data_IF_246977495804
#
_entry.id   IF_246977495804
#
_cell.length_a   1.000
_cell.length_b   1.000
_cell.length_c   1.000
_cell.angle_alpha   90.00
_cell.angle_beta   90.00
_cell.angle_gamma   90.00
#
_symmetry.space_group_name_H-M   'P 1'
#
loop_
_entity.id
_entity.type
_entity.pdbx_description
1 polymer ?
#
# COMPACT_ATOMS: atom_id res chain seq x y z
N UNK A 1 12.74 -2.14 -18.67
CA UNK A 1 12.05 -2.20 -17.62
C UNK A 1 11.19 -0.76 -16.99
N UNK A 2 11.65 0.44 -17.23
CA UNK A 2 10.92 1.51 -17.13
C UNK A 2 9.06 1.53 -17.60
N UNK A 3 8.67 1.04 -18.49
CA UNK A 3 7.46 0.98 -19.67
C UNK A 3 6.97 0.17 -18.68
N UNK A 4 7.60 -0.92 -18.33
CA UNK A 4 6.82 -1.95 -17.20
C UNK A 4 6.31 -1.44 -16.39
N UNK A 5 6.91 -1.08 -15.17
CA UNK A 5 6.62 -0.46 -14.43
C UNK A 5 5.47 0.86 -14.24
N UNK A 6 5.68 1.60 -15.45
CA UNK A 6 4.77 2.42 -15.72
C UNK A 6 3.61 2.07 -16.18
N UNK A 7 3.86 0.98 -17.33
CA UNK A 7 2.09 -0.10 -17.14
C UNK A 7 1.47 -0.57 -15.81
N UNK A 8 2.36 -1.09 -15.21
CA UNK A 8 1.84 -1.55 -13.84
C UNK A 8 1.47 -0.65 -13.30
N UNK A 9 1.77 0.55 -12.60
CA UNK A 9 1.03 1.57 -12.42
C UNK A 9 0.27 2.38 -12.47
N UNK A 10 -0.09 2.36 -13.94
CA UNK A 10 -1.26 2.58 -14.30
C UNK A 10 -2.23 1.79 -14.09
N UNK A 11 -2.09 0.27 -14.63
CA UNK A 11 -3.26 -0.55 -14.43
C UNK A 11 -3.65 -0.73 -13.14
N UNK A 12 -2.92 -0.78 -11.97
CA UNK A 12 -3.04 -1.35 -10.80
C UNK A 12 -3.49 -0.10 -9.70
N UNK A 13 -2.92 1.43 -9.99
CA UNK A 13 -3.21 2.51 -9.11
C UNK A 13 -3.68 3.38 -9.50
N UNK A 14 -3.92 3.55 -11.26
CA UNK A 14 -4.32 4.12 -11.65
C UNK A 14 -3.74 5.73 -11.71
N UNK A 15 -2.48 5.71 -11.53
CA UNK A 15 -1.55 6.28 -11.41
C UNK A 15 -0.55 6.65 -12.55
N UNK A 16 -0.28 8.19 -13.34
CA UNK A 16 0.42 7.96 -14.39
C UNK A 16 1.71 9.33 -14.10
N UNK A 17 2.76 9.35 -15.05
CA UNK A 17 3.63 9.81 -14.11
C UNK A 17 3.47 11.19 -14.55
N UNK A 18 3.93 11.82 -13.09
CA UNK A 18 4.10 13.81 -13.61
C UNK A 18 5.72 14.03 -13.28
N UNK A 19 5.94 14.89 -14.57
CA UNK A 19 7.43 15.57 -15.05
C UNK A 19 7.34 16.74 -14.45
N UNK A 20 8.21 16.88 -13.23
CA UNK A 20 7.85 17.99 -12.54
C UNK A 20 9.16 19.05 -12.47
N UNK A 21 9.73 18.61 -13.07
CA UNK A 21 11.35 19.55 -13.66
C UNK A 21 11.86 19.86 -14.78
N UNK A 22 11.50 20.91 -14.84
CA UNK A 22 12.34 21.42 -16.57
C UNK A 22 13.26 21.04 -16.93
N UNK A 23 14.24 20.64 -15.92
CA UNK A 23 15.90 20.48 -15.91
C UNK A 23 15.99 19.22 -15.73
N UNK A 24 14.90 18.34 -15.33
CA UNK A 24 15.12 16.88 -15.65
C UNK A 24 13.92 16.32 -16.11
N UNK A 25 13.84 16.17 -17.23
CA UNK A 25 12.28 16.14 -18.09
C UNK A 25 12.03 14.52 -17.81
N UNK A 26 13.14 13.66 -17.75
CA UNK A 26 12.82 12.00 -17.77
C UNK A 26 12.66 11.71 -15.95
N UNK A 27 12.21 12.94 -14.89
CA UNK A 27 12.02 12.20 -13.68
C UNK A 27 10.77 12.29 -13.65
N UNK A 28 10.46 10.97 -13.44
CA UNK A 28 9.23 10.44 -13.41
C UNK A 28 8.47 10.66 -11.68
N UNK A 29 7.67 11.48 -11.46
CA UNK A 29 6.92 10.63 -10.25
C UNK A 29 5.53 10.41 -10.03
N UNK A 30 5.37 9.34 -9.29
CA UNK A 30 3.89 8.93 -9.12
C UNK A 30 3.34 9.20 -7.82
N UNK A 31 2.11 9.67 -7.75
CA UNK A 31 1.57 10.06 -6.79
C UNK A 31 0.12 9.47 -6.25
N UNK A 32 -0.42 9.88 -4.87
CA UNK A 32 -2.03 9.01 -4.84
C UNK A 32 -2.27 10.10 -5.61
N UNK A 33 -3.97 9.88 -5.74
CA UNK A 33 -4.41 11.03 -5.90
C UNK A 33 -5.88 11.90 -5.41
N UNK A 34 -5.57 11.22 -3.85
CA UNK A 34 -6.24 12.17 -2.88
C UNK A 34 -5.56 12.59 -1.92
N UNK A 35 -4.63 12.30 -1.75
CA UNK A 35 -3.15 13.16 -0.85
C UNK A 35 -2.15 13.57 -1.08
N UNK A 36 -1.65 13.40 -2.76
CA UNK A 36 -0.84 13.81 -3.36
C UNK A 36 0.50 13.31 -2.69
N UNK A 37 0.92 12.64 -2.09
CA UNK A 37 1.99 12.48 -1.18
C UNK A 37 3.14 11.07 -2.81
N UNK A 38 4.02 11.60 -2.46
CA UNK A 38 4.36 10.93 -3.59
C UNK A 38 4.56 9.11 -2.99
N UNK A 39 4.77 8.19 -3.69
CA UNK A 39 4.84 6.70 -3.38
C UNK A 39 5.94 6.21 -4.46
N UNK A 40 6.25 6.24 -5.56
CA UNK A 40 7.21 6.28 -6.32
C UNK A 40 7.84 7.44 -7.00
N UNK A 41 9.43 7.51 -7.36
CA UNK A 41 9.72 8.79 -8.46
C UNK A 41 11.12 7.77 -9.27
N UNK A 42 11.28 7.65 -10.65
CA UNK A 42 12.48 7.37 -11.41
C UNK A 42 12.81 7.97 -11.77
N UNK A 43 14.10 8.08 -11.90
CA UNK A 43 15.15 8.75 -12.00
C UNK A 43 16.14 8.36 -12.71
N UNK A 44 16.64 9.06 -13.90
CA UNK A 44 18.04 9.00 -14.78
C UNK A 44 18.89 9.93 -13.83
N UNK A 45 19.87 8.88 -13.70
CA UNK A 45 21.29 9.41 -12.43
C UNK A 45 22.24 8.89 -13.02
N UNK A 46 23.61 9.94 -13.06
CA UNK A 46 25.20 9.57 -13.14
C UNK A 46 24.94 8.56 -12.32
N UNK A 47 25.96 7.24 -12.52
CA UNK A 47 26.64 5.89 -11.76
C UNK A 47 27.58 6.60 -10.63
N UNK A 48 28.23 7.53 -10.96
CA UNK A 48 29.20 8.09 -9.83
C UNK A 48 28.35 8.68 -8.93
N UNK A 49 27.17 9.40 -9.13
CA UNK A 49 26.69 9.98 -8.14
C UNK A 49 25.74 8.86 -6.97
N UNK A 50 25.92 7.32 -7.52
CA UNK A 50 25.53 6.54 -6.97
C UNK A 50 26.33 5.69 -6.29
N UNK A 51 27.67 5.99 -6.28
CA UNK A 51 28.81 5.45 -5.92
C UNK A 51 29.13 4.19 -7.03
N UNK A 52 28.78 4.51 -8.00
CA UNK A 52 29.04 3.10 -8.78
C UNK A 52 30.47 3.67 -9.64
N UNK A 53 31.07 2.73 -10.47
CA UNK A 53 31.96 3.01 -11.28
C UNK A 53 31.01 3.60 -12.68
N UNK A 54 32.13 5.03 -12.86
CA UNK A 54 31.87 5.07 -14.24
C UNK A 54 31.39 4.64 -15.20
N UNK A 55 32.10 3.05 -15.51
CA UNK A 55 31.96 2.44 -16.60
C UNK A 55 30.87 1.53 -16.52
N UNK A 56 29.98 1.63 -15.09
CA UNK A 56 28.85 0.56 -15.22
C UNK A 56 27.49 1.15 -15.56
N UNK A 57 27.27 0.16 -16.52
CA UNK A 57 26.06 0.14 -17.44
C UNK A 57 26.74 0.21 -18.79
N UNK A 58 27.71 0.80 -19.35
CA UNK A 58 28.33 0.66 -20.28
C UNK A 58 28.71 -0.33 -20.86
N UNK A 59 27.88 -1.45 -21.95
CA UNK A 59 27.97 -3.00 -22.35
C UNK A 59 29.08 -2.51 -22.93
N UNK A 60 29.71 -3.54 -23.62
CA UNK A 60 31.03 -3.79 -24.31
C UNK A 60 30.68 -2.53 -25.71
N UNK A 61 31.51 -1.64 -26.19
CA UNK A 61 31.58 -0.72 -27.16
C UNK A 61 30.68 -1.77 -28.27
N UNK A 62 29.78 -2.09 -28.76
CA UNK A 62 29.27 -2.41 -30.23
C UNK A 62 30.23 -1.39 -30.92
N UNK A 63 31.15 -2.04 -31.71
CA UNK A 63 31.91 -1.41 -32.67
C UNK A 63 31.14 -1.85 -34.05
N UNK A 64 30.11 -0.66 -34.40
CA UNK A 64 29.32 -0.79 -35.52
C UNK A 64 30.52 -0.55 -36.79
N UNK A 65 30.68 -1.94 -37.11
CA UNK A 65 31.60 -1.78 -38.09
C UNK A 65 30.90 -1.82 -39.29
N UNK A 66 30.68 -0.33 -40.16
CA UNK A 66 30.36 -0.26 -41.43
C UNK A 66 31.04 -1.00 -42.39
N UNK A 67 30.67 -1.87 -42.78
CA UNK A 67 30.80 -3.17 -43.71
C UNK A 67 31.34 -2.17 -45.13
N UNK A 68 32.41 -2.87 -45.54
CA UNK A 68 33.09 -2.40 -46.81
C UNK A 68 34.70 -2.57 -47.05
N UNK A 69 35.34 -3.84 -47.53
CA UNK A 69 36.78 -4.24 -48.06
C UNK A 69 37.54 -4.72 -47.64
N UNK A 70 37.94 -6.07 -47.75
CA UNK A 70 38.79 -7.28 -47.79
C UNK A 70 39.85 -7.01 -46.52
N UNK A 71 40.29 -7.69 -46.01
CA UNK A 71 41.28 -8.78 -45.79
C UNK A 71 42.97 -8.03 -45.43
N UNK A 72 43.50 -8.40 -44.40
CA UNK A 72 44.60 -7.90 -44.00
C UNK A 72 44.83 -8.11 -42.39
N UNK A 73 45.51 -9.15 -42.56
CA UNK A 73 45.55 -9.34 -40.88
C UNK A 73 46.94 -8.04 -40.44
N UNK A 74 46.77 -7.41 -39.34
CA UNK A 74 47.78 -7.22 -38.43
C UNK A 74 47.50 -6.92 -36.84
N UNK A 75 47.56 -7.52 -35.76
CA UNK A 75 47.32 -7.52 -34.44
C UNK A 75 48.09 -6.48 -34.17
N UNK A 76 46.77 -4.97 -33.87
CA UNK A 76 47.14 -3.70 -33.03
C UNK A 76 46.32 -3.68 -31.81
N UNK A 77 46.95 -3.01 -30.93
CA UNK A 77 45.97 -2.36 -30.07
C UNK A 77 45.03 -1.61 -30.38
N UNK A 78 43.90 -1.69 -30.07
CA UNK A 78 43.20 -0.11 -30.25
C UNK A 78 43.41 1.20 -29.89
N UNK A 79 44.01 1.36 -28.65
CA UNK A 79 44.70 2.53 -27.98
C UNK A 79 45.73 3.26 -28.81
N UNK A 80 46.79 2.28 -29.86
CA UNK A 80 47.80 3.09 -31.07
C UNK A 80 46.72 3.80 -31.83
N UNK A 81 45.53 3.72 -32.21
CA UNK A 81 44.81 4.23 -32.95
C UNK A 81 44.38 5.28 -33.02
N UNK A 82 43.48 5.50 -32.13
CA UNK A 82 43.08 6.89 -30.95
C UNK A 82 43.96 7.96 -30.49
N UNK A 83 45.25 7.68 -30.11
CA UNK A 83 46.34 8.43 -30.59
C UNK A 83 46.75 9.08 -31.59
N UNK A 84 46.92 8.03 -32.83
CA UNK A 84 47.48 8.48 -34.30
C UNK A 84 46.28 9.57 -34.53
N UNK A 85 45.12 9.70 -34.57
CA UNK A 85 44.00 10.87 -35.21
C UNK A 85 43.71 11.71 -33.99
N UNK A 86 44.61 12.33 -32.86
CA UNK A 86 44.79 13.34 -32.58
C UNK A 86 43.43 13.84 -31.41
N UNK A 87 42.71 12.46 -31.27
CA UNK A 87 41.27 12.49 -30.43
C UNK A 87 41.41 12.06 -29.42
N UNK A 88 42.38 11.95 -28.95
CA UNK A 88 42.70 11.32 -26.98
C UNK A 88 42.08 12.77 -26.00
N UNK A 89 41.47 13.73 -27.11
CA UNK A 89 41.01 14.78 -26.23
C UNK A 89 39.88 15.04 -26.13
N UNK A 90 38.71 14.32 -27.02
CA UNK A 90 37.31 13.99 -27.25
C UNK A 90 36.74 13.11 -26.87
N UNK A 91 37.40 12.28 -26.17
CA UNK A 91 36.61 11.30 -25.17
C UNK A 91 36.11 12.14 -23.94
N UNK A 92 34.76 12.88 -24.35
CA UNK A 92 34.16 13.81 -23.41
C UNK A 92 33.89 12.25 -22.48
N UNK A 93 34.18 12.52 -20.46
CA UNK A 93 33.74 10.83 -19.98
C UNK A 93 32.50 11.29 -20.01
N UNK A 94 31.45 10.40 -20.86
CA UNK A 94 29.92 10.52 -20.45
C UNK A 94 29.96 9.43 -19.99
N UNK A 95 29.61 10.31 -18.72
CA UNK A 95 29.02 9.82 -16.86
C UNK A 95 27.53 8.84 -17.37
N UNK A 96 27.88 6.97 -17.41
CA UNK A 96 26.78 6.87 -17.48
C UNK A 96 25.85 6.64 -16.77
N UNK A 97 24.41 6.93 -17.33
CA UNK A 97 23.55 7.50 -16.55
C UNK A 97 22.99 5.86 -16.22
N UNK A 98 22.23 5.75 -14.87
CA UNK A 98 21.58 4.64 -14.89
C UNK A 98 19.57 5.32 -13.82
N UNK A 99 18.69 4.22 -14.79
CA UNK A 99 17.64 4.36 -14.41
C UNK A 99 17.67 3.92 -12.57
N UNK A 100 17.18 4.93 -11.67
CA UNK A 100 16.62 4.47 -10.62
C UNK A 100 15.42 4.64 -10.02
N UNK A 101 14.79 3.37 -9.24
CA UNK A 101 13.70 4.05 -9.16
C UNK A 101 13.86 3.79 -7.14
N UNK A 102 13.22 5.26 -6.62
CA UNK A 102 13.04 5.83 -5.33
C UNK A 102 11.56 5.16 -4.98
N UNK A 103 11.58 4.57 -4.08
CA UNK A 103 10.56 3.86 -3.22
C UNK A 103 10.72 4.49 -1.50
N UNK A 104 9.64 4.68 -0.93
CA UNK A 104 9.15 4.76 1.03
C UNK A 104 9.13 3.34 1.26
N UNK A 105 9.53 2.93 2.56
CA UNK A 105 8.99 1.95 3.55
C UNK A 105 8.72 2.41 4.78
N UNK A 106 7.85 1.86 5.35
CA UNK A 106 7.34 2.07 6.67
C UNK A 106 8.26 1.45 8.29
N UNK A 107 8.79 0.55 7.45
CA UNK A 107 9.85 -0.45 8.15
C UNK A 107 11.15 -0.45 7.73
N UNK A 108 11.40 0.24 9.16
CA UNK A 108 13.05 0.15 9.32
C UNK A 108 14.50 -1.13 9.43
N UNK A 109 13.44 -1.86 9.92
CA UNK A 109 14.09 -3.24 9.73
C UNK A 109 14.28 -4.00 7.80
N UNK A 110 13.00 -3.86 7.49
CA UNK A 110 12.79 -4.38 6.24
C UNK A 110 13.88 -3.62 5.14
N UNK A 111 14.07 -2.28 5.42
CA UNK A 111 14.92 -1.22 4.94
C UNK A 111 16.12 -1.41 5.06
N UNK A 112 16.78 -2.13 6.00
CA UNK A 112 18.43 -2.25 6.47
C UNK A 112 18.60 -3.86 6.03
N UNK A 113 17.49 -4.77 5.67
CA UNK A 113 17.66 -6.05 5.07
C UNK A 113 17.81 -5.72 3.80
N UNK A 114 16.97 -4.71 2.94
CA UNK A 114 16.97 -4.57 1.69
C UNK A 114 18.22 -3.89 1.16
N UNK A 115 19.13 -3.04 2.30
CA UNK A 115 20.21 -2.23 1.56
C UNK A 115 21.31 -3.36 1.75
N UNK A 116 21.30 -4.23 2.17
CA UNK A 116 22.29 -5.35 1.83
C UNK A 116 22.51 -6.45 0.59
N UNK A 117 21.13 -6.00 -0.20
CA UNK A 117 21.05 -6.55 -1.34
C UNK A 117 21.44 -5.81 -2.69
N UNK A 118 22.41 -6.91 -3.44
CA UNK A 118 22.59 -5.96 -4.90
C UNK A 118 21.92 -5.57 -5.74
N UNK A 119 22.16 -3.60 -6.09
CA UNK A 119 21.12 -3.03 -6.72
C UNK A 119 20.05 -2.35 -5.91
N UNK A 120 20.11 -2.05 -4.80
CA UNK A 120 19.29 -1.46 -3.84
C UNK A 120 20.42 -0.80 -3.07
N UNK A 121 19.97 0.52 -3.07
CA UNK A 121 20.84 1.76 -2.68
C UNK A 121 20.13 2.54 -1.10
N UNK A 122 21.04 3.41 -0.68
CA UNK A 122 20.27 4.21 0.34
C UNK A 122 19.34 5.39 -1.03
N UNK A 123 18.26 6.08 -0.21
CA UNK A 123 17.40 6.56 -1.27
C UNK A 123 18.43 8.30 -1.75
N UNK A 124 18.26 8.38 -3.14
CA UNK A 124 18.95 9.11 -3.83
C UNK A 124 18.62 10.58 -3.74
N UNK A 125 18.91 11.74 -3.34
CA UNK A 125 18.27 12.67 -3.08
C UNK A 125 17.26 12.86 -2.22
N UNK A 126 16.79 11.69 -1.55
CA UNK A 126 15.40 11.30 -0.24
C UNK A 126 15.89 10.89 1.01
N UNK A 127 16.83 11.35 1.23
CA UNK A 127 17.65 11.13 3.03
C UNK A 127 17.03 11.25 4.03
N UNK A 128 16.03 12.21 3.86
CA UNK A 128 14.99 12.47 5.00
C UNK A 128 14.12 11.07 4.78
N UNK A 129 14.01 10.20 5.88
CA UNK A 129 12.98 8.91 5.88
C UNK A 129 12.92 7.82 5.52
N UNK A 130 12.46 6.98 5.37
CA UNK A 130 12.58 5.26 4.91
C UNK A 130 12.84 5.32 3.55
N UNK A 131 13.74 5.83 2.60
CA UNK A 131 13.72 5.96 1.28
C UNK A 131 14.74 5.06 0.58
N UNK A 132 14.73 4.06 -0.58
CA UNK A 132 15.29 3.14 -0.75
C UNK A 132 15.59 3.55 -2.61
N UNK A 133 16.83 3.51 -2.92
CA UNK A 133 16.65 3.90 -4.53
C UNK A 133 17.16 2.16 -5.14
N UNK A 134 16.33 1.28 -6.38
CA UNK A 134 16.57 0.32 -6.45
C UNK A 134 17.20 0.61 -8.25
N UNK A 135 17.89 -0.12 -8.68
CA UNK A 135 18.28 0.01 -10.47
C UNK A 135 17.56 -0.77 -10.54
N UNK A 136 17.33 0.09 -11.93
CA UNK A 136 16.66 -0.74 -12.83
C UNK A 136 17.56 -1.13 -14.12
N UNK A 137 18.16 -1.59 -13.89
CA UNK A 137 19.48 -2.18 -14.90
C UNK A 137 18.73 -4.21 -15.16
N UNK A 138 18.28 -4.84 -14.17
CA UNK A 138 17.97 -6.07 -13.83
C UNK A 138 18.71 -6.90 -12.92
N UNK A 139 19.51 -5.87 -12.08
CA UNK A 139 19.88 -6.92 -11.13
C UNK A 139 19.19 -6.79 -10.00
N UNK A 140 18.11 -6.28 -9.82
CA UNK A 140 16.50 -6.34 -9.18
C UNK A 140 15.65 -7.21 -10.14
N UNK A 141 15.05 -7.94 -9.65
CA UNK A 141 13.85 -8.87 -10.30
C UNK A 141 12.48 -8.16 -10.84
N UNK A 142 12.16 -7.56 -11.36
CA UNK A 142 11.07 -7.02 -11.87
C UNK A 142 10.14 -7.32 -11.00
N UNK A 143 9.30 -9.04 -10.39
CA UNK A 143 8.17 -9.36 -9.93
C UNK A 143 8.48 -8.53 -8.15
N UNK A 144 10.07 -8.87 -7.59
CA UNK A 144 10.18 -8.16 -6.56
C UNK A 144 10.56 -6.61 -6.96
N UNK A 145 10.56 -5.85 -7.60
CA UNK A 145 10.49 -4.00 -7.97
C UNK A 145 8.77 -3.84 -7.48
N UNK A 146 8.31 -4.61 -8.40
CA UNK A 146 6.52 -4.50 -8.20
C UNK A 146 6.08 -4.94 -6.62
N UNK A 147 6.42 -5.82 -6.11
CA UNK A 147 6.30 -5.84 -4.86
C UNK A 147 6.83 -4.75 -3.47
N UNK A 148 7.51 -4.40 -3.87
CA UNK A 148 8.11 -2.89 -3.49
C UNK A 148 7.70 -1.61 -3.69
N UNK A 149 7.57 -1.66 -4.85
CA UNK A 149 6.25 -0.71 -4.75
C UNK A 149 4.61 -0.54 -4.37
N UNK A 150 4.52 -1.77 -3.92
CA UNK A 150 3.33 -2.28 -3.79
C UNK A 150 3.27 -2.16 -2.15
N UNK A 151 4.18 -2.25 -1.56
CA UNK A 151 4.72 -1.77 -0.13
C UNK A 151 4.84 -0.04 -0.28
N UNK A 152 5.63 1.10 -1.17
CA UNK A 152 5.60 2.06 -0.87
C UNK A 152 4.20 2.57 -0.98
N UNK A 153 3.71 2.25 -2.25
CA UNK A 153 2.11 2.77 -2.23
C UNK A 153 1.15 2.32 -0.99
N UNK A 154 1.24 1.24 -0.46
CA UNK A 154 0.79 1.36 0.80
C UNK A 154 0.96 2.11 2.05
N UNK A 155 2.11 2.19 1.78
CA UNK A 155 2.67 3.17 3.13
C UNK A 155 2.59 4.57 3.08
N UNK A 156 2.67 5.10 2.06
CA UNK A 156 2.38 6.43 1.76
C UNK A 156 0.56 6.83 1.62
N UNK A 157 -0.46 5.69 1.48
CA UNK A 157 -1.59 5.70 1.18
C UNK A 157 -2.39 6.56 2.28
N UNK A 158 -3.59 7.52 2.32
CA UNK A 158 -4.00 8.39 3.48
C UNK A 158 -4.69 6.87 3.92
N UNK A 159 -5.26 7.86 5.22
CA UNK A 159 -5.90 6.62 5.85
C UNK A 159 -7.63 6.25 5.49
N UNK A 160 -8.10 7.19 4.42
CA UNK A 160 -9.04 6.48 3.44
C UNK A 160 -8.75 5.11 2.62
N UNK A 161 -7.86 5.53 2.01
CA UNK A 161 -7.14 4.40 1.05
C UNK A 161 -6.39 2.63 1.67
N UNK A 162 -6.13 3.11 3.00
CA UNK A 162 -5.23 2.24 3.89
C UNK A 162 -6.85 0.85 3.91
N UNK A 163 -7.82 2.23 4.49
CA UNK A 163 -8.99 1.67 5.29
C UNK A 163 -9.79 1.09 4.46
N UNK A 164 -10.01 1.32 2.97
CA UNK A 164 -10.36 0.21 1.79
C UNK A 164 -9.83 -1.35 1.51
N UNK A 165 -8.84 -0.86 1.69
CA UNK A 165 -7.64 -2.30 1.93
C UNK A 165 -7.52 -3.44 2.67
N UNK A 166 -7.82 -2.73 4.07
CA UNK A 166 -8.20 -3.64 5.36
C UNK A 166 -9.04 -4.97 5.23
N UNK A 167 -8.20 -5.99 5.61
CA UNK A 167 -8.82 -7.56 5.08
C UNK A 167 -10.30 -7.12 6.68
N UNK A 168 -11.07 -7.70 6.53
CA UNK A 168 -12.39 -7.74 7.65
C UNK A 168 -12.21 -7.60 8.70
N UNK A 169 -12.88 -6.78 9.52
CA UNK A 169 -12.73 -6.69 11.55
C UNK A 169 -14.11 -7.13 11.43
N UNK A 170 -13.68 -7.53 13.31
CA UNK A 170 -14.61 -8.08 14.08
C UNK A 170 -14.94 -6.92 15.03
N UNK A 171 -16.19 -6.38 15.07
CA UNK A 171 -16.74 -5.07 15.77
C UNK A 171 -17.75 -5.72 17.39
N UNK A 172 -17.63 -4.91 18.30
CA UNK A 172 -18.84 -5.19 19.30
C UNK A 172 -19.73 -3.37 19.16
N UNK A 173 -21.05 -4.10 18.78
CA UNK A 173 -21.77 -2.74 18.95
C UNK A 173 -22.83 -2.72 20.06
N UNK A 174 -22.80 -1.70 20.46
CA UNK A 174 -24.44 -1.45 21.34
C UNK A 174 -25.62 -1.76 20.33
N UNK A 175 -26.47 -2.33 20.82
CA UNK A 175 -28.27 -2.50 20.83
C UNK A 175 -28.72 -1.75 21.61
N UNK A 176 -29.42 -0.73 21.61
CA UNK A 176 -30.36 -0.29 22.93
C UNK A 176 -31.86 -0.37 22.21
N UNK A 177 -32.65 -1.72 23.03
CA UNK A 177 -33.80 -1.62 23.06
C UNK A 177 -34.68 -0.50 23.16
N UNK A 178 -34.56 -0.14 23.49
CA UNK A 178 -35.13 1.84 23.87
C UNK A 178 -35.51 2.35 22.52
N UNK A 179 -34.37 2.49 21.57
CA UNK A 179 -34.09 3.65 20.28
C UNK A 179 -35.07 2.52 19.23
N UNK A 180 -34.38 0.84 19.40
CA UNK A 180 -34.59 -0.06 18.04
C UNK A 180 -35.05 -1.08 18.99
N UNK A 181 -35.77 -2.09 19.07
CA UNK A 181 -35.95 -3.47 19.07
C UNK A 181 -35.32 -4.52 18.08
N UNK A 182 -34.04 -4.71 18.22
CA UNK A 182 -33.45 -5.75 17.52
C UNK A 182 -33.82 -7.14 17.45
N UNK A 183 -34.29 -7.32 18.63
CA UNK A 183 -34.46 -8.45 18.92
C UNK A 183 -35.78 -9.07 18.02
N UNK A 184 -36.96 -8.33 18.08
CA UNK A 184 -38.04 -8.52 17.02
C UNK A 184 -38.03 -7.91 15.62
N UNK A 185 -37.31 -7.09 15.10
CA UNK A 185 -36.27 -7.18 13.77
C UNK A 185 -36.02 -8.58 13.06
N UNK A 186 -35.23 -8.51 14.26
CA UNK A 186 -34.38 -10.30 13.52
C UNK A 186 -35.26 -11.32 14.01
N UNK A 187 -36.44 -11.58 14.53
CA UNK A 187 -37.57 -12.08 14.17
C UNK A 187 -38.49 -12.41 12.76
N UNK A 188 -38.20 -11.17 12.58
CA UNK A 188 -38.93 -10.88 10.52
C UNK A 188 -38.21 -10.82 9.57
N UNK A 189 -37.03 -10.67 9.93
CA UNK A 189 -35.90 -10.13 8.65
C UNK A 189 -34.58 -10.41 9.07
N UNK A 190 -34.00 -11.09 8.36
CA UNK A 190 -32.86 -11.60 8.22
C UNK A 190 -31.61 -10.60 7.85
N UNK A 191 -31.88 -9.43 7.44
CA UNK A 191 -31.47 -8.52 7.06
C UNK A 191 -32.05 -6.94 7.39
N UNK A 192 -31.41 -5.91 8.13
CA UNK A 192 -31.65 -5.10 8.76
C UNK A 192 -31.00 -3.70 8.45
N UNK A 193 -31.75 -2.47 8.45
CA UNK A 193 -30.54 -1.31 8.54
C UNK A 193 -30.17 -0.95 10.06
N UNK A 194 -28.83 -1.15 9.88
CA UNK A 194 -28.53 0.18 10.95
C UNK A 194 -27.61 1.24 11.52
N UNK A 195 -27.34 1.68 12.13
CA UNK A 195 -26.24 2.90 12.18
C UNK A 195 -25.21 2.76 11.89
N UNK A 196 -24.34 3.35 10.94
CA UNK A 196 -22.89 2.89 10.93
C UNK A 196 -22.17 3.25 11.78
N UNK A 197 -21.28 2.53 12.70
CA UNK A 197 -20.05 3.14 13.57
C UNK A 197 -19.13 3.67 12.29
N UNK A 198 -18.29 4.04 13.47
CA UNK A 198 -16.90 4.64 12.85
C UNK A 198 -16.31 3.41 12.06
N UNK A 199 -15.54 3.28 11.11
CA UNK A 199 -14.67 2.77 10.52
C UNK A 199 -15.22 1.33 10.02
N UNK A 200 -16.74 1.02 10.36
CA UNK A 200 -16.97 -0.07 9.90
C UNK A 200 -17.41 -0.42 8.26
N UNK A 201 -17.19 -1.42 7.47
CA UNK A 201 -17.34 -1.45 6.45
C UNK A 201 -17.92 -2.86 6.08
N UNK A 202 -18.22 -2.33 4.91
CA UNK A 202 -18.66 -3.98 3.89
C UNK A 202 -17.82 -5.04 3.54
N UNK A 203 -18.22 -6.22 4.12
CA UNK A 203 -17.35 -7.22 4.30
C UNK A 203 -16.95 -7.56 6.52
N UNK A 204 -17.12 -6.35 6.93
CA UNK A 204 -17.05 -6.55 8.78
C UNK A 204 -17.75 -7.55 9.31
N UNK A 205 -17.34 -8.06 10.26
CA UNK A 205 -18.37 -8.74 11.35
C UNK A 205 -18.81 -8.13 12.18
N UNK A 206 -20.34 -7.90 12.67
CA UNK A 206 -21.06 -7.07 14.01
C UNK A 206 -21.32 -8.02 15.09
N UNK A 207 -20.94 -8.18 16.19
CA UNK A 207 -21.37 -8.80 17.04
C UNK A 207 -22.31 -6.99 18.03
N UNK A 208 -23.65 -8.03 18.41
CA UNK A 208 -24.26 -7.36 18.54
C UNK A 208 -24.84 -7.09 19.84
N UNK A 209 -24.51 -6.04 21.14
CA UNK A 209 -24.47 -6.06 22.73
C UNK A 209 -25.88 -5.71 22.56
N UNK A 210 -26.72 -6.41 23.14
CA UNK A 210 -28.01 -6.12 23.47
C UNK A 210 -28.29 -5.25 25.01
N UNK A 211 -28.31 -4.00 25.40
CA UNK A 211 -28.50 -3.48 26.57
C UNK A 211 -29.38 -3.97 27.33
N UNK A 212 -29.76 -3.32 28.76
CA UNK A 212 -30.86 -3.67 29.80
C UNK A 212 -32.47 -3.69 28.66
N UNK A 213 -32.91 -5.09 28.57
CA UNK A 213 -32.88 -5.37 30.14
C UNK A 213 -31.72 -7.02 29.84
N UNK A 214 -31.67 -7.16 28.46
CA UNK A 214 -31.28 -8.51 28.01
C UNK A 214 -29.09 -8.61 28.86
N UNK A 215 -28.56 -7.50 28.25
CA UNK A 215 -27.29 -7.29 29.01
C UNK A 215 -26.22 -8.43 28.70
N UNK A 216 -26.75 -9.21 27.61
CA UNK A 216 -25.67 -10.01 26.48
C UNK A 216 -25.48 -9.64 25.53
N UNK A 217 -24.35 -10.44 24.28
CA UNK A 217 -24.05 -10.30 22.93
C UNK A 217 -25.35 -11.39 22.66
N UNK A 218 -26.44 -10.64 21.59
CA UNK A 218 -27.13 -11.80 21.16
C UNK A 218 -27.00 -12.79 19.81
N UNK A 219 -25.96 -11.55 18.77
CA UNK A 219 -26.38 -11.91 17.55
C UNK A 219 -24.54 -11.48 16.48
N UNK A 220 -24.38 -12.36 15.84
CA UNK A 220 -23.23 -12.27 14.84
C UNK A 220 -23.61 -12.11 13.79
N UNK A 221 -23.63 -10.97 13.32
CA UNK A 221 -23.90 -10.26 11.79
C UNK A 221 -22.43 -9.74 10.77
N UNK A 222 -23.08 -10.29 9.85
CA UNK A 222 -21.97 -9.38 8.25
C UNK A 222 -22.65 -8.82 7.76
N UNK A 223 -21.80 -6.99 8.00
CA UNK A 223 -21.91 -6.06 7.17
C UNK A 223 -22.03 -6.30 5.13
N UNK A 224 -23.00 -6.11 5.02
CA UNK A 224 -23.40 -6.12 3.84
C UNK A 224 -23.44 -5.19 2.98
N UNK A 225 -23.36 -3.75 3.10
CA UNK A 225 -23.26 -2.18 3.03
C UNK A 225 -23.23 -1.87 3.53
N UNK A 226 -22.26 -0.40 3.44
CA UNK A 226 -22.37 0.33 4.04
C UNK A 226 -22.39 2.12 3.17
N UNK A 227 -22.13 3.02 4.19
CA UNK A 227 -22.50 4.58 3.60
C UNK A 227 -23.86 4.68 3.12
N UNK A 228 -24.87 4.45 3.45
CA UNK A 228 -26.70 4.52 3.03
C UNK A 228 -26.79 5.66 3.75
N UNK A 229 -26.85 6.67 2.91
CA UNK A 229 -27.33 8.26 3.74
C UNK A 229 -29.16 8.13 4.26
N UNK A 230 -28.35 8.38 5.32
CA UNK A 230 -29.73 8.45 6.57
C UNK A 230 -30.32 9.83 6.25
N UNK A 231 -31.86 9.92 5.78
CA UNK A 231 -32.53 11.15 5.58
C UNK A 231 -33.43 11.92 6.71
N UNK A 232 -33.63 10.70 7.71
CA UNK A 232 -34.97 10.65 9.02
C UNK A 232 -33.66 12.44 9.63
N UNK A 233 -34.73 12.63 11.03
CA UNK A 233 -34.59 13.36 12.20
C UNK A 233 -34.47 12.71 12.74
N UNK A 234 -34.06 11.88 13.97
CA UNK A 234 -34.14 11.38 15.28
C UNK A 234 -33.39 12.55 16.40
N UNK A 235 -34.51 13.25 16.96
CA UNK A 235 -33.75 14.22 18.30
C UNK A 235 -33.12 13.25 18.97
N UNK A 236 -32.97 12.40 19.32
CA UNK A 236 -32.28 11.32 20.77
C UNK A 236 -31.03 10.13 19.63
N UNK A 237 -31.03 10.65 18.59
CA UNK A 237 -29.88 9.72 18.33
C UNK A 237 -29.12 10.61 16.74
N UNK A 238 -27.69 11.10 16.63
CA UNK A 238 -26.86 11.20 15.97
C UNK A 238 -27.07 10.17 14.51
N UNK A 239 -27.31 10.19 13.46
CA UNK A 239 -27.64 9.52 12.74
C UNK A 239 -26.57 9.74 11.55
N UNK A 240 -25.62 9.88 10.86
CA UNK A 240 -25.39 10.31 9.66
C UNK A 240 -25.27 9.31 8.57
N UNK A 241 -25.06 7.95 8.51
CA UNK A 241 -24.97 6.90 7.49
C UNK A 241 -25.21 6.15 8.02
N UNK A 242 -26.41 5.18 7.35
CA UNK A 242 -26.65 3.29 7.99
C UNK A 242 -25.71 2.92 7.16
N UNK A 243 -25.77 1.28 7.94
CA UNK A 243 -25.71 0.22 6.94
C UNK A 243 -26.26 -0.99 6.73
N UNK A 244 -26.25 -1.98 6.37
CA UNK A 244 -27.15 -3.10 6.41
C UNK A 244 -26.37 -4.65 7.16
N UNK A 245 -26.78 -4.96 7.76
CA UNK A 245 -26.47 -6.30 8.60
C UNK A 245 -27.69 -7.40 8.74
N UNK A 246 -26.20 -8.43 7.85
CA UNK A 246 -26.93 -9.62 7.87
C UNK A 246 -27.33 -10.67 9.10
N UNK A 247 -28.00 -10.92 9.76
CA UNK A 247 -27.71 -12.15 10.81
C UNK A 247 -27.25 -13.23 10.09
N UNK A 248 -26.28 -14.17 10.94
CA UNK A 248 -25.18 -14.96 10.99
C UNK A 248 -25.56 -15.95 11.64
N UNK A 249 -25.71 -15.59 13.26
CA UNK A 249 -25.72 -16.32 14.29
C UNK A 249 -26.36 -15.73 15.43
N UNK A 250 -27.45 -16.79 16.35
CA UNK A 250 -27.80 -16.13 17.42
C UNK A 250 -26.83 -16.43 18.43
N UNK A 251 -27.15 -16.37 19.77
CA UNK A 251 -25.97 -16.52 20.79
C UNK A 251 -27.45 -16.84 22.06
N UNK A 252 -27.32 -17.11 22.94
CA UNK A 252 -28.38 -17.79 24.28
C UNK A 252 -27.67 -16.66 25.20
N UNK A 253 -28.83 -15.94 25.32
CA UNK A 253 -28.99 -14.91 26.12
C UNK A 253 -28.05 -15.30 27.66
N UNK A 254 -27.72 -16.21 27.94
CA UNK A 254 -26.97 -16.29 28.93
C UNK A 254 -25.28 -16.61 29.05
N UNK A 255 -25.17 -16.68 27.29
CA UNK A 255 -23.86 -17.20 27.08
C UNK A 255 -22.92 -16.31 27.27
N UNK A 256 -22.77 -15.17 26.79
CA UNK A 256 -22.26 -13.74 26.87
C UNK A 256 -22.80 -12.50 27.53
N UNK A 257 -22.96 -12.85 28.68
CA UNK A 257 -23.29 -12.30 29.52
C UNK A 257 -22.67 -11.02 29.95
N UNK A 258 -23.10 -9.49 30.23
CA UNK A 258 -22.18 -8.60 30.56
C UNK A 258 -21.38 -8.75 31.52
N UNK A 259 -21.88 -9.19 32.54
CA UNK A 259 -20.65 -10.00 33.94
C UNK A 259 -19.63 -10.88 33.33
N UNK A 260 -20.11 -12.19 32.31
CA UNK A 260 -18.76 -12.67 31.74
C UNK A 260 -18.09 -11.96 31.09
N UNK A 261 -18.21 -11.29 29.84
CA UNK A 261 -17.84 -9.82 29.39
C UNK A 261 -16.73 -9.04 30.62
N UNK A 262 -16.62 -8.48 30.93
CA UNK A 262 -16.61 -8.25 32.65
C UNK A 262 -15.11 -9.39 33.25
N UNK A 263 -15.60 -9.91 33.41
CA UNK A 263 -14.74 -11.15 34.52
C UNK A 263 -13.89 -11.71 33.36
N UNK A 264 -14.50 -12.35 31.95
CA UNK A 264 -13.48 -13.10 31.43
C UNK A 264 -12.61 -12.38 30.17
N UNK A 265 -13.11 -11.34 29.53
CA UNK A 265 -12.79 -10.57 28.48
C UNK A 265 -12.55 -8.79 28.56
N UNK A 266 -12.48 -8.57 29.77
CA UNK A 266 -12.32 -7.18 30.36
C UNK A 266 -12.81 -6.03 29.74
N UNK A 267 -14.08 -6.52 29.55
CA UNK A 267 -15.02 -5.43 28.65
C UNK A 267 -16.25 -4.43 29.73
N UNK A 268 -15.52 -3.99 29.85
CA UNK A 268 -16.25 -2.80 31.20
C UNK A 268 -17.28 -2.18 30.73
N UNK A 269 -17.81 -1.74 29.52
CA UNK A 269 -18.71 -1.13 28.91
C UNK A 269 -18.89 -1.37 27.36
N UNK A 270 -19.83 -1.46 27.07
CA UNK A 270 -19.80 -1.24 25.31
C UNK A 270 -21.22 -0.05 25.07
N UNK A 271 -20.20 0.96 25.01
CA UNK A 271 -20.90 2.27 24.61
C UNK A 271 -21.36 2.84 23.38
N UNK A 272 -20.46 2.49 22.36
CA UNK A 272 -19.51 2.61 20.81
C UNK A 272 -19.36 0.99 20.43
N UNK A 273 -18.82 1.68 18.74
CA UNK A 273 -18.38 0.34 18.13
C UNK A 273 -16.65 -0.12 19.13
N UNK A 274 -16.48 -1.11 18.89
CA UNK A 274 -15.01 -1.36 19.69
C UNK A 274 -14.47 -2.33 18.40
N UNK A 275 -13.34 -2.74 18.24
CA UNK A 275 -12.69 -4.05 18.19
C UNK A 275 -13.22 -5.27 19.11
N UNK A 276 -13.12 -6.68 18.45
CA UNK A 276 -13.86 -7.74 19.54
C UNK A 276 -12.36 -8.01 19.92
N UNK A 277 -11.72 -8.35 21.29
CA UNK A 277 -10.44 -9.43 22.02
C UNK A 277 -10.25 -9.91 21.24
N UNK A 278 -9.21 -10.93 20.79
CA UNK A 278 -8.77 -11.56 20.22
C UNK A 278 -9.66 -13.22 21.13
N UNK A 279 -9.27 -12.99 22.48
CA UNK A 279 -10.04 -14.06 23.61
C UNK A 279 -11.52 -14.12 23.74
N UNK A 280 -12.23 -13.19 23.08
CA UNK A 280 -13.34 -12.90 23.25
C UNK A 280 -14.16 -13.46 21.46
N UNK A 281 -13.20 -13.38 20.65
CA UNK A 281 -13.49 -13.52 19.44
C UNK A 281 -12.83 -15.20 19.42
N UNK A 282 -12.31 -16.09 19.63
CA UNK A 282 -11.75 -16.84 20.14
C UNK A 282 -13.52 -18.03 20.68
N UNK A 283 -13.65 -17.42 21.72
CA UNK A 283 -14.91 -18.21 22.35
C UNK A 283 -16.44 -17.84 21.64
N UNK A 284 -16.17 -17.02 20.86
CA UNK A 284 -17.62 -16.46 19.97
C UNK A 284 -17.80 -17.37 18.48
N UNK A 285 -16.51 -17.93 18.60
CA UNK A 285 -16.64 -18.84 16.90
C UNK A 285 -17.99 -20.05 17.33
#
# INVERSE_FOLDING_TARGET
>A
MREEIYRYMKKKYKAEPEFLWKRFPDYAVFRHQDNRKWFAIIMDVPAEKLGLPASYGSGPAVAETYGGGKAGEESGSGDSFIAELGLSGMIRNVSSRVDVLNIKLDDLFLRDILLQKEGILPGYHLSRGNWISILLDGTVALPEILDLIDISFRTTASKKQRDKVRPPKDWLIPANPKYYDVIEAFRHEKEIRWKQGAGIRTGDTVFMYVAAPVSAILYRCKVTQTDIPYRGRNKDVNIKTLMMIRLEKCYDPQEFTFRRLNEEFNIFAVRGPRSVPNSLLAALA
#
